data_IF_515998068752
#
_entry.id   IF_515998068752
#
_cell.length_a   1.000
_cell.length_b   1.000
_cell.length_c   1.000
_cell.angle_alpha   90.00
_cell.angle_beta   90.00
_cell.angle_gamma   90.00
#
_symmetry.space_group_name_H-M   'P 1'
#
loop_
_entity.id
_entity.type
_entity.pdbx_description
1 polymer ?
#
# COMPACT_ATOMS: atom_id res chain seq x y z
N UNK A 1 -22.13 25.63 -4.90
CA UNK A 1 -21.11 25.50 -4.30
C UNK A 1 -20.43 26.22 -2.89
N UNK A 2 -20.68 25.56 -1.47
CA UNK A 2 -20.12 26.18 -0.68
C UNK A 2 -18.81 26.55 -1.15
N UNK A 3 -18.15 27.88 -0.67
CA UNK A 3 -16.63 27.65 -0.39
C UNK A 3 -15.28 27.09 0.22
N UNK A 4 -16.04 26.65 1.04
CA UNK A 4 -16.29 25.42 2.10
C UNK A 4 -16.24 24.36 1.71
N UNK A 5 -16.72 23.66 0.62
CA UNK A 5 -16.48 22.41 -0.54
C UNK A 5 -15.18 22.34 -0.83
N UNK A 6 -14.75 23.33 -1.61
CA UNK A 6 -13.89 23.37 -2.72
C UNK A 6 -12.32 23.40 -1.65
N UNK A 7 -12.24 23.65 -0.62
CA UNK A 7 -11.25 23.07 -0.01
C UNK A 7 -10.99 21.97 1.06
N UNK A 8 -12.32 20.72 -0.05
CA UNK A 8 -12.34 19.41 0.90
C UNK A 8 -11.88 18.32 -0.42
N UNK A 9 -11.69 19.01 -1.51
CA UNK A 9 -11.93 18.05 -2.93
C UNK A 9 -10.38 17.49 -2.60
N UNK A 10 -10.53 16.58 -3.24
CA UNK A 10 -8.82 15.56 -3.72
C UNK A 10 -8.37 16.60 -3.96
N UNK A 11 -8.27 17.12 -4.98
CA UNK A 11 -7.32 17.97 -6.02
C UNK A 11 -6.57 18.76 -4.95
N UNK A 12 -7.85 20.23 -4.43
CA UNK A 12 -7.39 20.67 -3.53
C UNK A 12 -6.14 20.62 -2.12
N UNK A 13 -6.60 19.62 -1.73
CA UNK A 13 -5.48 18.79 -0.48
C UNK A 13 -4.30 17.91 -1.13
N UNK A 14 -4.35 18.00 -2.56
CA UNK A 14 -3.29 17.44 -3.11
C UNK A 14 -3.18 15.57 -2.80
N UNK A 15 -4.02 15.26 -2.88
CA UNK A 15 -4.60 14.05 -2.86
C UNK A 15 -5.19 13.27 -4.04
N UNK A 16 -5.28 13.91 -5.44
CA UNK A 16 -6.09 13.31 -6.49
C UNK A 16 -5.10 12.66 -7.17
N UNK A 17 -4.24 12.48 -7.37
CA UNK A 17 -3.02 11.58 -7.97
C UNK A 17 -2.97 10.23 -7.69
N UNK A 18 -3.92 9.50 -8.18
CA UNK A 18 -3.95 7.91 -7.99
C UNK A 18 -2.41 7.60 -8.53
N UNK A 19 -1.70 6.40 -7.71
CA UNK A 19 -0.30 5.75 -8.20
C UNK A 19 -0.97 5.00 -9.17
N UNK A 20 -1.91 4.46 -9.67
CA UNK A 20 -2.29 3.73 -10.60
C UNK A 20 -2.37 3.98 -12.11
N UNK A 21 -2.44 5.24 -11.86
CA UNK A 21 -2.61 6.18 -13.21
C UNK A 21 -1.02 7.07 -13.44
N UNK A 22 -0.28 7.23 -12.29
CA UNK A 22 0.85 7.86 -12.36
C UNK A 22 1.93 7.11 -11.31
N UNK A 23 2.21 5.73 -11.77
CA UNK A 23 3.27 4.14 -11.26
C UNK A 23 4.26 5.40 -10.30
N UNK A 24 5.12 6.13 -10.82
CA UNK A 24 6.09 6.89 -10.02
C UNK A 24 5.70 7.55 -8.79
N UNK A 25 4.36 8.18 -8.12
CA UNK A 25 4.13 8.74 -7.71
C UNK A 25 3.84 7.40 -6.41
N UNK A 26 3.75 6.08 -6.46
CA UNK A 26 3.82 5.43 -5.52
C UNK A 26 4.25 5.67 -4.52
N UNK A 27 3.85 5.76 -3.61
CA UNK A 27 2.30 4.85 -2.47
C UNK A 27 1.24 5.58 -3.08
N UNK A 28 1.24 7.11 -3.62
CA UNK A 28 0.51 8.24 -3.65
C UNK A 28 0.50 8.56 -2.62
N UNK A 29 -0.33 10.45 -2.56
CA UNK A 29 -0.12 10.86 -1.82
C UNK A 29 -1.21 10.56 -0.20
N UNK A 30 -0.71 10.54 0.97
CA UNK A 30 -1.79 9.67 2.18
C UNK A 30 -1.92 11.38 2.36
N UNK A 31 -3.59 11.32 3.32
CA UNK A 31 -4.03 12.41 4.15
C UNK A 31 -2.68 12.95 5.15
N UNK A 32 -3.02 14.03 5.84
CA UNK A 32 -1.86 14.93 6.67
C UNK A 32 -2.78 14.21 8.33
N UNK A 33 -3.95 14.02 7.76
CA UNK A 33 -4.91 13.81 9.31
C UNK A 33 -6.52 12.99 9.13
N UNK A 34 -6.38 12.26 9.94
CA UNK A 34 -7.82 11.66 9.76
C UNK A 34 -9.19 12.05 8.80
N UNK A 35 -9.59 10.94 8.18
CA UNK A 35 -10.54 11.87 7.53
C UNK A 35 -11.66 10.68 6.57
N UNK A 36 -13.05 11.11 6.52
CA UNK A 36 -13.83 10.59 5.46
C UNK A 36 -13.85 10.75 4.00
N UNK A 37 -13.00 9.56 3.60
CA UNK A 37 -13.23 9.61 1.73
C UNK A 37 -14.50 9.00 1.56
N UNK A 38 -15.34 10.50 0.95
CA UNK A 38 -16.51 9.94 0.06
C UNK A 38 -16.34 10.85 -1.27
N UNK A 39 -16.39 10.16 -2.32
CA UNK A 39 -16.02 10.67 -3.63
C UNK A 39 -14.89 11.36 -4.20
N UNK A 40 -15.27 12.28 -4.28
CA UNK A 40 -14.06 13.62 -4.52
C UNK A 40 -13.58 14.23 -3.24
N UNK A 41 -14.41 14.03 -2.21
CA UNK A 41 -14.08 14.52 -0.42
C UNK A 41 -13.11 13.80 0.03
N UNK A 42 -12.42 14.75 0.93
CA UNK A 42 -11.95 13.76 2.38
C UNK A 42 -12.86 15.07 3.20
N UNK A 43 -13.54 14.39 3.92
CA UNK A 43 -14.19 15.16 5.20
C UNK A 43 -13.91 14.94 6.40
N UNK A 44 -14.55 15.51 7.67
CA UNK A 44 -13.71 15.25 8.80
C UNK A 44 -14.59 14.16 9.13
N UNK A 45 -13.59 13.44 10.32
CA UNK A 45 -14.89 12.17 10.88
C UNK A 45 -14.95 12.91 12.03
N UNK A 46 -16.30 12.57 12.56
CA UNK A 46 -17.05 12.21 13.55
C UNK A 46 -16.60 11.69 14.91
N UNK A 47 -15.96 10.24 14.37
CA UNK A 47 -15.33 9.30 15.23
C UNK A 47 -14.53 8.93 14.71
N UNK A 48 -13.54 8.02 15.61
CA UNK A 48 -12.30 6.81 14.96
C UNK A 48 -12.46 5.64 15.16
N UNK A 49 -13.28 4.84 15.31
CA UNK A 49 -13.94 3.40 15.49
C UNK A 49 -15.01 3.64 14.74
N UNK A 50 -15.32 2.71 13.66
CA UNK A 50 -16.38 2.03 13.09
C UNK A 50 -16.80 0.97 13.18
N UNK A 51 -17.56 0.50 14.33
CA UNK A 51 -18.18 -0.89 14.32
C UNK A 51 -19.06 -1.25 13.27
N UNK A 52 -19.05 -2.75 12.84
CA UNK A 52 -19.57 -3.17 12.20
C UNK A 52 -18.52 -3.14 10.28
N UNK A 53 -17.48 -2.10 10.39
CA UNK A 53 -16.28 -1.85 9.73
C UNK A 53 -15.12 -3.20 10.05
N UNK A 54 -14.78 -3.37 8.61
CA UNK A 54 -13.56 -3.94 9.01
C UNK A 54 -12.34 -3.45 8.61
N UNK A 55 -11.17 -3.17 9.95
CA UNK A 55 -10.39 -2.25 10.05
C UNK A 55 -8.94 -3.26 9.34
N UNK A 56 -8.33 -2.26 7.98
CA UNK A 56 -7.24 -2.35 7.99
C UNK A 56 -5.99 -1.25 7.56
N UNK A 57 -5.02 -1.90 8.47
CA UNK A 57 -3.69 -1.02 8.21
C UNK A 57 -3.19 -1.24 6.96
N UNK A 58 -2.94 0.09 6.59
CA UNK A 58 -2.31 0.39 4.46
C UNK A 58 -1.12 0.68 5.13
N UNK A 59 -0.07 0.27 4.37
CA UNK A 59 0.94 -0.01 4.28
C UNK A 59 1.28 1.04 2.97
N UNK A 60 0.34 0.81 2.38
CA UNK A 60 1.20 1.37 0.61
C UNK A 60 -0.17 1.77 -0.15
N UNK A 61 -0.60 1.76 -1.22
CA UNK A 61 -1.30 2.68 -2.35
C UNK A 61 -2.84 2.62 -1.21
N UNK A 62 -3.25 1.51 -0.69
CA UNK A 62 -4.50 1.57 -0.26
C UNK A 62 -4.25 2.93 1.22
N UNK A 63 -3.47 3.58 1.99
CA UNK A 63 -3.46 4.85 2.20
C UNK A 63 -3.57 5.94 1.46
N UNK A 64 -3.50 6.07 -0.12
CA UNK A 64 -4.00 7.15 -0.82
C UNK A 64 -5.48 7.05 -1.17
N UNK A 65 -6.39 8.50 -0.89
CA UNK A 65 -7.60 8.19 -1.45
C UNK A 65 -7.90 8.43 -2.79
N UNK A 66 -6.93 8.69 -3.41
CA UNK A 66 -7.18 8.69 -4.87
C UNK A 66 -7.24 7.48 -5.46
N UNK A 67 -6.15 6.56 -4.65
CA UNK A 67 -6.14 5.02 -5.19
C UNK A 67 -7.12 4.25 -4.63
N UNK A 68 -7.90 4.32 -3.51
CA UNK A 68 -8.94 4.00 -3.15
C UNK A 68 -10.66 4.38 -3.80
N UNK A 69 -10.64 6.06 -4.33
CA UNK A 69 -11.06 6.15 -5.05
C UNK A 69 -11.61 5.91 -6.71
N UNK A 70 -10.15 5.21 -7.11
CA UNK A 70 -9.69 4.43 -8.32
C UNK A 70 -10.39 3.24 -8.07
N UNK A 71 -10.07 2.72 -7.07
CA UNK A 71 -10.58 1.41 -7.29
C UNK A 71 -12.04 0.94 -6.93
N UNK A 72 -12.78 1.96 -6.07
CA UNK A 72 -14.02 2.10 -5.77
C UNK A 72 -14.71 2.86 -6.89
N UNK A 73 -14.50 3.50 -7.97
CA UNK A 73 -14.91 4.04 -9.12
C UNK A 73 -15.51 2.91 -10.36
N UNK A 74 -14.32 1.97 -9.97
CA UNK A 74 -14.11 1.16 -11.26
C UNK A 74 -15.44 -0.28 -10.89
N UNK A 75 -15.87 -0.16 -9.58
CA UNK A 75 -17.14 -0.99 -9.54
C UNK A 75 -18.03 -0.33 -8.75
N UNK A 76 -18.64 1.29 -9.01
CA UNK A 76 -19.69 1.86 -8.67
C UNK A 76 -20.16 1.70 -7.32
N UNK A 77 -18.79 1.56 -6.18
CA UNK A 77 -19.00 1.16 -4.56
C UNK A 77 -19.19 2.82 -4.50
N UNK A 78 -19.71 3.04 -3.76
CA UNK A 78 -20.44 5.14 -3.30
C UNK A 78 -20.21 5.38 -1.52
N UNK A 79 -20.46 3.92 -1.01
CA UNK A 79 -19.96 4.49 0.10
C UNK A 79 -18.68 4.81 0.34
N UNK A 80 -18.88 5.65 1.43
CA UNK A 80 -17.40 6.60 2.42
C UNK A 80 -16.54 5.61 2.71
N UNK A 81 -15.66 5.71 3.08
CA UNK A 81 -14.32 5.03 3.39
C UNK A 81 -13.59 5.96 4.76
N UNK A 82 -13.69 6.02 6.23
CA UNK A 82 -13.18 6.42 7.15
C UNK A 82 -11.53 5.62 6.52
N UNK A 83 -10.60 6.43 6.98
CA UNK A 83 -8.88 6.62 7.41
C UNK A 83 -8.99 7.18 8.41
N UNK A 84 -7.89 6.45 8.77
CA UNK A 84 -8.26 7.24 10.75
C UNK A 84 -6.66 6.60 10.78
N UNK A 85 -5.60 7.81 11.11
CA UNK A 85 -4.26 7.44 11.27
C UNK A 85 -3.91 7.08 12.54
N UNK A 86 -3.08 5.89 12.61
CA UNK A 86 -2.67 5.29 14.13
C UNK A 86 -1.34 5.39 14.00
N UNK A 87 -1.01 5.14 15.25
CA UNK A 87 0.32 4.42 15.71
C UNK A 87 0.20 3.01 15.68
N UNK A 88 1.31 2.54 14.54
CA UNK A 88 1.24 1.24 14.79
C UNK A 88 2.87 0.44 14.94
N UNK A 89 2.67 -0.47 15.97
CA UNK A 89 4.34 -0.96 16.60
C UNK A 89 4.08 -2.39 16.06
N UNK A 90 5.02 -2.89 15.51
CA UNK A 90 5.66 -4.56 15.33
C UNK A 90 5.56 -4.19 13.90
N UNK A 91 4.75 -3.17 12.84
CA UNK A 91 5.36 -3.55 11.52
C UNK A 91 6.35 -2.11 10.59
N UNK A 92 7.14 -2.24 9.88
CA UNK A 92 7.87 -1.66 9.05
C UNK A 92 7.00 -1.84 7.76
N UNK A 93 7.89 -0.62 6.63
CA UNK A 93 7.33 -0.71 5.75
C UNK A 93 8.33 -0.86 4.57
N UNK A 94 8.63 -2.05 4.42
CA UNK A 94 9.36 -3.33 3.06
C UNK A 94 8.49 -2.36 1.84
N UNK A 95 9.60 -3.19 0.58
CA UNK A 95 9.43 -3.34 -0.75
C UNK A 95 9.02 -4.62 -1.02
N UNK A 96 7.80 -4.47 -1.73
CA UNK A 96 7.27 -6.07 -2.09
C UNK A 96 8.35 -6.83 -3.02
N UNK A 97 8.36 -8.23 -3.04
CA UNK A 97 9.17 -8.65 -4.32
C UNK A 97 8.48 -8.92 -5.41
N UNK A 98 7.44 -8.08 -5.98
CA UNK A 98 7.22 -8.15 -7.18
C UNK A 98 6.76 -6.86 -7.83
N UNK A 99 6.67 -7.11 -9.06
CA UNK A 99 6.17 -5.80 -10.22
C UNK A 99 4.97 -5.76 -10.60
N UNK A 100 4.51 -4.84 -10.09
CA UNK A 100 2.60 -4.66 -10.41
C UNK A 100 2.39 -4.55 -11.51
N UNK A 101 1.16 -4.88 -12.14
CA UNK A 101 0.84 -4.58 -13.49
C UNK A 101 0.18 -3.15 -13.63
N UNK A 102 0.19 -2.37 -12.72
CA UNK A 102 0.02 -0.72 -12.86
C UNK A 102 1.33 0.03 -13.22
N UNK A 103 2.56 -0.89 -13.05
CA UNK A 103 3.99 -0.17 -13.37
C UNK A 103 4.93 0.12 -12.37
N UNK A 104 4.70 -0.24 -10.86
CA UNK A 104 5.14 0.30 -10.06
C UNK A 104 5.72 -1.17 -9.35
N UNK A 105 6.67 -1.04 -8.21
CA UNK A 105 6.82 -2.08 -7.31
C UNK A 105 6.61 -1.84 -5.96
N UNK A 106 5.54 -2.93 -5.35
CA UNK A 106 4.62 -2.55 -4.15
C UNK A 106 5.27 -1.83 -3.00
N UNK A 107 4.64 -1.86 -1.87
CA UNK A 107 5.19 -1.69 -0.83
C UNK A 107 4.54 -3.17 -0.01
N UNK A 108 5.20 -3.34 1.19
CA UNK A 108 4.66 -4.38 2.08
C UNK A 108 5.00 -4.79 3.00
N UNK A 109 3.90 -4.76 3.90
CA UNK A 109 4.50 -4.81 5.78
C UNK A 109 5.56 -6.08 5.82
N UNK A 110 6.71 -5.52 7.23
CA UNK A 110 7.40 -6.35 7.29
C UNK A 110 7.60 -6.47 9.16
N UNK A 111 7.62 -7.52 9.60
CA UNK A 111 7.75 -7.93 11.01
C UNK A 111 9.09 -6.74 11.58
N UNK A 112 8.57 -5.96 11.94
CA UNK A 112 9.25 -5.19 12.89
C UNK A 112 9.21 -5.10 14.59
N UNK A 113 9.42 -5.89 15.61
CA UNK A 113 8.78 -5.70 16.78
C UNK A 113 8.94 -4.37 17.69
N UNK A 114 10.30 -3.71 17.58
CA UNK A 114 10.74 -2.55 18.06
C UNK A 114 10.01 -0.82 17.24
N UNK A 115 9.43 -1.43 16.27
CA UNK A 115 9.45 0.09 15.24
C UNK A 115 8.10 0.04 15.68
N UNK A 116 7.59 1.50 15.69
CA UNK A 116 6.30 2.59 15.68
C UNK A 116 6.54 3.46 14.53
N UNK A 117 5.39 3.06 13.75
CA UNK A 117 4.95 4.01 12.06
C UNK A 117 3.63 4.64 12.77
N UNK A 118 3.48 6.08 11.83
CA UNK A 118 2.53 6.65 11.83
C UNK A 118 2.04 6.23 10.42
N UNK A 119 0.81 5.22 10.22
CA UNK A 119 0.01 4.49 9.10
C UNK A 119 -1.61 4.93 9.30
N UNK A 120 -2.22 4.71 8.49
CA UNK A 120 -3.65 4.66 8.36
C UNK A 120 -3.97 3.19 8.38
N UNK A 121 -5.07 3.66 9.31
CA UNK A 121 -6.29 2.23 9.46
C UNK A 121 -7.74 2.62 8.51
N UNK A 122 -7.86 2.16 7.56
CA UNK A 122 -8.80 2.19 6.45
C UNK A 122 -10.21 0.74 6.60
N UNK A 123 -11.58 1.77 7.34
CA UNK A 123 -12.55 1.09 7.98
C UNK A 123 -13.48 0.35 6.76
N UNK A 124 -13.48 -0.65 6.21
CA UNK A 124 -13.92 -1.05 4.78
C UNK A 124 -15.71 -1.60 5.14
N UNK A 125 -16.65 -1.68 4.67
CA UNK A 125 -17.76 -2.19 4.64
C UNK A 125 -17.29 -3.42 3.92
N UNK A 126 -18.12 -4.47 4.12
CA UNK A 126 -18.28 -6.14 3.43
C UNK A 126 -18.22 -5.96 1.96
N UNK A 127 -18.76 -5.30 1.35
CA UNK A 127 -18.74 -4.61 -0.37
C UNK A 127 -17.25 -4.30 -0.59
N UNK A 128 -16.84 -3.00 0.08
CA UNK A 128 -15.65 -2.74 -0.35
C UNK A 128 -14.16 -3.53 0.06
N UNK A 129 -14.54 -3.90 1.26
CA UNK A 129 -13.24 -5.41 1.64
C UNK A 129 -13.15 -5.88 0.86
N UNK A 130 -14.43 -6.53 0.18
CA UNK A 130 -14.05 -7.92 -0.87
C UNK A 130 -13.64 -7.09 -2.08
N UNK A 131 -13.96 -6.14 -2.56
CA UNK A 131 -12.81 -5.12 -3.63
C UNK A 131 -11.84 -5.33 -3.80
N UNK A 132 -11.37 -4.40 -1.97
CA UNK A 132 -9.98 -4.67 -2.08
C UNK A 132 -9.36 -5.94 -2.24
N UNK A 133 -9.58 -6.60 -1.61
CA UNK A 133 -8.98 -8.36 -1.76
C UNK A 133 -9.26 -8.53 -3.15
N UNK A 134 -10.14 -8.41 -3.82
CA UNK A 134 -10.07 -9.00 -5.38
C UNK A 134 -8.87 -7.79 -6.23
N UNK A 135 -8.66 -7.15 -5.76
CA UNK A 135 -7.39 -6.07 -5.94
C UNK A 135 -6.14 -6.51 -5.99
N UNK A 136 -5.85 -7.18 -4.79
CA UNK A 136 -4.86 -7.43 -3.99
C UNK A 136 -4.37 -9.00 -4.73
N UNK A 137 -4.36 -9.87 -5.89
CA UNK A 137 -3.85 -11.01 -6.14
C UNK A 137 -2.49 -11.78 -5.46
N UNK A 138 -1.57 -10.65 -4.89
CA UNK A 138 -0.41 -11.38 -4.82
C UNK A 138 -0.39 -10.85 -3.14
N UNK A 139 -1.37 -10.95 -2.54
CA UNK A 139 -1.38 -10.24 -1.22
C UNK A 139 -2.61 -10.95 -0.56
N UNK A 140 -2.63 -12.12 0.46
CA UNK A 140 -3.65 -12.37 1.71
C UNK A 140 -3.81 -10.79 2.71
N UNK A 141 -5.52 -11.16 3.23
CA UNK A 141 -5.55 -10.53 4.01
C UNK A 141 -5.38 -11.12 5.42
N UNK A 142 -4.28 -10.80 6.54
CA UNK A 142 -3.92 -11.58 7.63
C UNK A 142 -4.44 -11.15 9.11
N UNK A 143 -4.62 -11.33 9.91
CA UNK A 143 -5.31 -10.62 11.19
C UNK A 143 -3.74 -10.21 11.74
N UNK A 144 -3.55 -9.32 12.22
CA UNK A 144 -2.78 -8.98 12.85
C UNK A 144 -2.79 -9.60 14.85
N UNK A 145 -2.44 -10.02 14.96
CA UNK A 145 -2.36 -10.39 16.59
C UNK A 145 -1.90 -9.40 18.16
N UNK A 146 -2.61 -9.44 18.60
CA UNK A 146 -2.03 -9.08 19.82
C UNK A 146 -1.09 -9.57 20.59
N UNK A 147 -0.32 -10.05 21.59
CA UNK A 147 0.76 -8.51 21.92
C UNK A 147 1.72 -8.17 20.46
N UNK A 148 2.29 -8.96 19.87
CA UNK A 148 3.08 -8.63 18.57
C UNK A 148 3.01 -7.08 17.77
N UNK A 149 1.59 -7.33 17.20
CA UNK A 149 1.56 -5.61 16.98
C UNK A 149 0.35 -4.83 17.78
N UNK A 150 0.63 -3.98 17.89
CA UNK A 150 -0.18 -2.75 18.35
C UNK A 150 -0.70 -1.42 17.55
N UNK A 151 -1.58 -1.34 17.66
CA UNK A 151 -2.75 -0.66 16.64
C UNK A 151 -3.17 0.68 17.30
N UNK A 152 -2.78 1.68 18.20
CA UNK A 152 -3.07 2.77 18.88
C UNK A 152 -3.79 3.62 17.62
N UNK A 153 -5.16 4.23 18.25
CA UNK A 153 -5.56 5.27 17.02
C UNK A 153 -5.44 6.91 18.12
N UNK A 154 -5.68 7.64 17.55
CA UNK A 154 -5.27 9.37 17.72
C UNK A 154 -5.74 9.47 19.21
N UNK A 155 -6.42 8.52 19.71
CA UNK A 155 -7.33 9.30 21.10
C UNK A 155 -6.94 8.22 22.17
N UNK A 156 -5.51 7.77 21.31
CA UNK A 156 -4.79 6.41 22.31
C UNK A 156 -5.65 5.18 23.10
N UNK A 157 -6.67 5.04 22.42
CA UNK A 157 -7.29 3.50 21.85
C UNK A 157 -6.88 2.68 21.29
N UNK A 158 -6.18 1.13 22.04
CA UNK A 158 -5.81 0.29 21.32
C UNK A 158 -6.77 -0.55 20.49
N UNK A 159 -6.44 -0.53 19.15
CA UNK A 159 -7.46 -1.55 18.13
C UNK A 159 -7.35 -2.80 18.05
N UNK A 160 -8.21 -3.54 18.42
CA UNK A 160 -8.45 -5.04 18.48
C UNK A 160 -7.87 -6.04 17.27
N UNK A 161 -7.37 -6.77 17.04
CA UNK A 161 -7.91 -7.66 15.89
C UNK A 161 -7.59 -7.05 14.20
N UNK A 162 -6.84 -5.45 13.98
CA UNK A 162 -7.03 -5.43 12.69
C UNK A 162 -6.10 -6.06 12.09
N UNK A 163 -6.21 -5.99 10.86
CA UNK A 163 -6.04 -6.98 9.57
C UNK A 163 -5.02 -5.85 8.48
N UNK A 164 -4.16 -6.99 7.93
CA UNK A 164 -3.15 -6.14 6.98
C UNK A 164 -3.28 -7.11 6.00
N UNK A 165 -2.39 -6.38 4.37
CA UNK A 165 -1.85 -6.85 3.50
C UNK A 165 -0.82 -7.90 3.04
N UNK A 166 -0.73 -9.14 3.57
CA UNK A 166 0.83 -9.75 3.58
C UNK A 166 1.01 -10.44 1.96
N UNK A 167 2.54 -10.02 1.48
CA UNK A 167 2.22 -10.54 0.07
C UNK A 167 2.96 -11.62 -0.09
N UNK A 168 2.91 -12.72 -1.28
CA UNK A 168 3.01 -14.15 -1.04
C UNK A 168 4.73 -14.06 -1.67
N UNK A 169 5.12 -12.79 -2.20
CA UNK A 169 6.61 -13.19 -2.89
C UNK A 169 7.30 -12.74 -2.03
N UNK A 170 7.42 -12.34 -0.74
CA UNK A 170 8.47 -11.91 0.37
C UNK A 170 8.95 -10.24 0.20
N UNK A 171 9.94 -9.69 0.38
CA UNK A 171 10.44 -8.49 0.62
C UNK A 171 11.88 -8.46 -0.74
N UNK A 172 11.75 -7.07 -0.66
CA UNK A 172 13.49 -7.05 -1.25
C UNK A 172 14.21 -6.69 -0.39
N UNK A 173 15.41 -6.96 -0.16
CA UNK A 173 16.95 -6.61 0.39
C UNK A 173 18.07 -6.01 -0.19
N UNK A 174 18.68 -5.53 0.40
CA UNK A 174 19.88 -5.44 -0.32
C UNK A 174 21.41 -5.53 -0.41
N UNK A 175 21.47 -6.60 -0.70
CA UNK A 175 22.42 -7.70 -0.23
C UNK A 175 22.58 -9.09 0.97
N UNK A 176 22.00 -8.01 2.34
CA UNK A 176 22.50 -8.52 3.55
C UNK A 176 21.70 -9.27 4.38
N UNK A 177 20.39 -10.04 3.23
CA UNK A 177 18.80 -10.60 3.91
C UNK A 177 17.88 -9.67 4.65
N UNK A 178 18.50 -8.37 5.10
CA UNK A 178 17.42 -7.29 5.99
C UNK A 178 16.31 -7.07 4.78
N UNK A 179 14.93 -6.87 4.88
CA UNK A 179 14.17 -6.13 4.52
C UNK A 179 14.64 -4.96 3.95
N UNK A 180 14.41 -4.31 2.98
CA UNK A 180 14.89 -3.00 2.97
C UNK A 180 13.86 -2.02 2.89
N UNK A 181 13.55 -0.84 3.45
CA UNK A 181 12.67 0.28 3.40
C UNK A 181 12.04 0.78 1.94
N UNK A 182 11.00 1.37 1.77
CA UNK A 182 10.51 1.46 1.01
C UNK A 182 10.84 3.14 0.48
N UNK A 183 11.94 3.45 -0.51
CA UNK A 183 12.95 4.70 -0.47
C UNK A 183 11.30 6.12 -1.11
N UNK A 184 10.73 5.45 -1.79
CA UNK A 184 9.86 5.53 -2.98
C UNK A 184 10.13 5.20 -4.13
N UNK A 185 9.74 5.54 -5.49
CA UNK A 185 9.52 4.71 -6.50
C UNK A 185 10.65 4.96 -7.59
N UNK A 186 10.82 6.87 -7.07
CA UNK A 186 11.83 6.70 -8.55
C UNK A 186 12.78 6.29 -7.94
N UNK A 187 13.73 6.68 -6.65
CA UNK A 187 14.83 5.86 -5.79
C UNK A 187 15.22 4.67 -6.42
N UNK A 188 13.91 3.89 -5.92
CA UNK A 188 13.89 2.33 -6.04
C UNK A 188 14.43 1.67 -7.50
N UNK A 189 13.35 2.02 -8.30
CA UNK A 189 13.64 1.83 -9.67
C UNK A 189 14.79 2.39 -10.11
N UNK A 190 15.24 3.12 -10.25
CA UNK A 190 16.85 3.60 -10.58
C UNK A 190 18.09 3.02 -10.20
N UNK A 191 17.88 2.51 -8.55
CA UNK A 191 18.92 1.53 -7.76
C UNK A 191 18.52 -0.03 -8.47
N UNK A 192 17.26 -0.49 -8.39
CA UNK A 192 17.39 -1.61 -9.38
C UNK A 192 17.79 -1.96 -10.77
N UNK A 193 17.43 -1.02 -11.36
CA UNK A 193 17.88 -1.11 -12.80
C UNK A 193 19.40 -0.41 -13.08
N UNK A 194 19.95 0.21 -12.21
CA UNK A 194 21.05 0.22 -12.31
C UNK A 194 22.26 -1.10 -11.65
N UNK A 195 21.67 -1.70 -10.71
CA UNK A 195 22.40 -2.73 -9.92
C UNK A 195 22.12 -4.79 -10.77
N UNK A 196 21.01 -4.50 -11.85
CA UNK A 196 20.55 -5.26 -12.82
C UNK A 196 20.31 -5.18 -14.06
N UNK A 197 21.30 -5.82 -15.30
CA UNK A 197 21.15 -5.89 -16.30
C UNK A 197 20.01 -6.49 -17.22
N UNK A 198 19.90 -7.44 -16.46
CA UNK A 198 18.39 -8.65 -16.97
C UNK A 198 17.06 -7.54 -16.53
N UNK A 199 16.87 -6.45 -15.70
CA UNK A 199 16.12 -5.79 -15.63
C UNK A 199 16.07 -4.50 -16.55
N UNK A 200 17.32 -4.29 -16.64
CA UNK A 200 17.21 -3.38 -17.74
C UNK A 200 17.00 -3.42 -19.48
N UNK A 201 17.16 -4.56 -19.46
CA UNK A 201 16.89 -5.67 -20.44
C UNK A 201 15.44 -5.21 -20.93
N UNK A 202 14.65 -5.68 -20.17
CA UNK A 202 13.60 -6.18 -20.23
C UNK A 202 12.37 -4.65 -19.79
N UNK A 203 12.75 -4.03 -19.04
CA UNK A 203 12.31 -2.69 -18.23
C UNK A 203 12.68 -1.24 -19.20
N UNK A 204 14.13 -1.27 -19.51
CA UNK A 204 14.66 0.05 -20.03
C UNK A 204 15.34 -0.04 -18.93
N UNK A 205 15.62 1.54 -19.36
CA UNK A 205 17.00 2.16 -18.42
C UNK A 205 16.72 3.06 -17.42
N UNK A 206 15.60 3.50 -17.53
CA UNK A 206 15.23 4.71 -16.65
C UNK A 206 13.81 4.11 -15.85
N UNK A 207 13.17 5.48 -14.77
CA UNK A 207 12.33 4.66 -13.82
C UNK A 207 10.86 4.71 -15.27
N UNK A 208 11.11 5.80 -15.88
CA UNK A 208 10.09 6.35 -16.89
C UNK A 208 9.31 4.63 -17.68
N UNK A 209 10.75 4.29 -18.64
CA UNK A 209 10.65 3.48 -19.36
C UNK A 209 10.24 2.11 -18.56
N UNK A 210 10.69 1.65 -17.49
CA UNK A 210 10.01 0.51 -16.46
C UNK A 210 8.56 0.54 -16.55
N UNK A 211 8.09 2.07 -15.71
CA UNK A 211 6.65 1.76 -15.50
C UNK A 211 6.12 1.91 -17.01
N UNK A 212 6.49 2.63 -18.16
CA UNK A 212 5.56 2.40 -19.26
C UNK A 212 5.40 0.83 -19.82
N UNK A 213 6.56 0.02 -19.46
CA UNK A 213 7.18 -1.09 -20.03
C UNK A 213 6.63 -2.34 -19.44
N UNK A 214 6.37 -2.27 -18.13
CA UNK A 214 5.59 -2.98 -17.10
C UNK A 214 3.95 -2.76 -17.05
N UNK A 215 3.86 -1.39 -17.85
CA UNK A 215 2.18 -1.68 -17.25
C UNK A 215 1.53 -2.29 -19.28
N UNK A 216 2.90 -2.58 -19.85
CA UNK A 216 2.37 -2.75 -21.23
C UNK A 216 2.07 -4.64 -21.44
N UNK A 217 2.63 -5.05 -20.68
CA UNK A 217 2.88 -6.63 -20.31
C UNK A 217 2.75 -6.70 -19.10
N UNK A 218 1.91 -8.20 -18.51
CA UNK A 218 1.75 -8.77 -17.68
C UNK A 218 2.75 -10.00 -17.45
N UNK A 219 3.04 -10.39 -18.77
CA UNK A 219 4.28 -11.93 -18.72
C UNK A 219 5.56 -11.13 -18.46
N UNK A 220 5.66 -9.81 -19.28
CA UNK A 220 7.21 -9.11 -18.24
C UNK A 220 7.58 -8.66 -17.14
N UNK A 221 5.76 -8.12 -16.17
CA UNK A 221 5.85 -8.33 -14.69
C UNK A 221 6.20 -9.49 -14.25
N UNK A 222 5.79 -10.66 -14.35
CA UNK A 222 5.57 -11.82 -13.70
C UNK A 222 7.26 -12.43 -13.98
N UNK A 223 8.24 -11.84 -15.10
CA UNK A 223 9.28 -12.48 -15.50
C UNK A 223 10.48 -11.41 -14.35
N UNK A 224 10.06 -10.56 -14.62
CA UNK A 224 10.78 -9.31 -13.73
C UNK A 224 10.52 -9.76 -12.02
N UNK A 225 9.00 -10.05 -11.83
CA UNK A 225 9.18 -10.79 -10.32
C UNK A 225 10.21 -12.22 -10.42
N UNK A 226 10.08 -12.89 -11.57
CA UNK A 226 11.05 -14.38 -11.33
C UNK A 226 12.51 -13.81 -10.69
N UNK A 227 12.99 -12.64 -11.56
CA UNK A 227 14.66 -12.32 -11.86
C UNK A 227 15.12 -11.61 -10.49
N UNK A 228 13.81 -11.22 -9.30
CA UNK A 228 14.45 -10.74 -7.87
C UNK A 228 14.80 -11.85 -7.59
N UNK A 229 14.24 -13.05 -7.62
CA UNK A 229 14.57 -14.20 -6.84
C UNK A 229 16.15 -14.91 -7.44
N UNK A 230 15.66 -14.96 -8.95
CA UNK A 230 17.42 -15.42 -9.56
C UNK A 230 18.34 -14.85 -9.38
N UNK A 231 18.05 -13.41 -8.58
CA UNK A 231 19.48 -12.46 -8.75
C UNK A 231 19.47 -12.41 -7.13
N UNK A 232 18.86 -13.80 -6.14
CA UNK A 232 19.14 -13.02 -4.64
C UNK A 232 19.03 -12.26 -4.26
N UNK A 233 17.88 -11.27 -4.53
CA UNK A 233 17.14 -9.76 -3.80
C UNK A 233 15.70 -10.08 -3.14
N UNK A 234 15.69 -11.68 -2.83
CA UNK A 234 14.28 -11.50 -2.25
C UNK A 234 14.63 -12.40 -1.34
N UNK A 235 13.84 -12.06 0.04
CA UNK A 235 14.36 -12.22 1.64
C UNK A 235 12.69 -12.67 2.09
N UNK A 236 12.75 -13.23 3.37
CA UNK A 236 11.26 -13.12 3.96
C UNK A 236 11.02 -11.65 4.70
N UNK A 237 9.11 -11.82 5.11
CA UNK A 237 8.92 -10.07 5.26
C UNK A 237 8.77 -10.47 6.91
N UNK A 238 9.14 -11.74 7.42
CA UNK A 238 8.47 -12.56 8.51
C UNK A 238 7.42 -12.65 9.09
N UNK A 239 6.03 -11.80 8.31
CA UNK A 239 4.84 -12.21 8.35
C UNK A 239 4.01 -13.45 7.73
N UNK A 240 4.88 -14.09 7.00
CA UNK A 240 4.57 -15.27 5.80
C UNK A 240 3.78 -16.14 7.03
N UNK A 241 4.24 -16.39 8.48
CA UNK A 241 3.35 -17.28 9.57
C UNK A 241 1.78 -16.82 9.91
N UNK A 242 1.24 -15.84 8.94
CA UNK A 242 0.15 -14.96 9.51
C UNK A 242 -0.94 -15.59 8.36
N UNK A 243 -0.55 -15.89 7.53
CA UNK A 243 -1.39 -16.66 6.51
C UNK A 243 -2.29 -17.80 6.89
N UNK A 244 -3.59 -17.46 6.88
CA UNK A 244 -3.97 -18.78 7.04
C UNK A 244 -4.44 -19.76 6.05
N UNK A 245 -3.67 -20.80 6.59
CA UNK A 245 -3.89 -21.95 5.78
C UNK A 245 -5.23 -22.92 5.33
#
# INVERSE_FOLDING_TARGET
MDPRDEHRTLRALGLADAPRDHPLSYPGAWPAASGLLHGDELLPLDRLTHPGRTPVVAVGSNASPAQLRHKMAGFAVTSPIPMVRARVTGIDVGVSAHISRAGYVSASPVDAPAVTRELFVIWLNPEQLALIDGTEPHYDRVLLPAPGFRVELENGEALLDPFAYVNHHGVLHNGDGIPRSHPGQRPLLTELLARSQALRELFGATPEEFCARARADARRCERGTQLFAEENLVTASGLEHLHVR
#
